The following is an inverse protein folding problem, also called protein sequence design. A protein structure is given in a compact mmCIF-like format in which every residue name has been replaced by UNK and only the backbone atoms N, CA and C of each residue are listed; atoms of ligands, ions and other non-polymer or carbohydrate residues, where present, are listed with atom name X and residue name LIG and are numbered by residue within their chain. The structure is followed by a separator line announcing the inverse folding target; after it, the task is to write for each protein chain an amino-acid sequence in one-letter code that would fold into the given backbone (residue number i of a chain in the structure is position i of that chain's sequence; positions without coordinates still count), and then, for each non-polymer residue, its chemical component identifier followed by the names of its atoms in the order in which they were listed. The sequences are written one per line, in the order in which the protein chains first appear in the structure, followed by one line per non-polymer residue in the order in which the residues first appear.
data_IF_622052953134
#
_entry.id   IF_622052953134
#
_cell.length_a   1.000
_cell.length_b   1.000
_cell.length_c   1.000
_cell.angle_alpha   90.00
_cell.angle_beta   90.00
_cell.angle_gamma   90.00
#
_symmetry.space_group_name_H-M   'P 1'
#
loop_
_entity.id
_entity.type
_entity.pdbx_description
1 polymer ?
#
# COMPACT_ATOMS: atom_id res chain seq x y z
N UNK A 1 1.54 2.81 -27.80
CA UNK A 1 1.61 3.63 -26.72
C UNK A 1 -0.21 3.44 -26.20
N UNK A 2 -0.14 2.96 -25.05
CA UNK A 2 -1.42 2.68 -24.34
C UNK A 2 -2.02 4.20 -24.14
N UNK A 3 -3.16 4.58 -25.09
CA UNK A 3 -3.22 6.16 -24.57
C UNK A 3 -4.20 6.01 -22.96
N UNK A 4 -3.83 5.88 -21.82
CA UNK A 4 -4.48 6.00 -20.65
C UNK A 4 -5.48 7.23 -20.80
N UNK A 5 -6.81 6.81 -21.36
CA UNK A 5 -8.07 7.84 -20.87
C UNK A 5 -8.21 8.25 -19.48
N UNK A 6 -8.55 9.29 -19.23
CA UNK A 6 -9.09 10.12 -18.32
C UNK A 6 -9.96 9.12 -17.18
N UNK A 7 -10.70 7.73 -17.97
CA UNK A 7 -11.60 7.24 -17.12
C UNK A 7 -10.25 5.94 -16.44
N UNK A 8 -9.30 5.61 -17.11
CA UNK A 8 -8.24 4.61 -16.88
C UNK A 8 -7.53 5.11 -15.81
N UNK A 9 -7.45 6.10 -15.50
CA UNK A 9 -6.56 6.81 -14.16
C UNK A 9 -7.78 7.20 -13.26
N UNK A 10 -9.02 7.49 -13.60
CA UNK A 10 -9.90 7.71 -12.60
C UNK A 10 -9.95 6.43 -11.79
N UNK A 11 -10.24 5.60 -12.67
CA UNK A 11 -10.37 3.79 -12.13
C UNK A 11 -9.07 3.32 -11.03
N UNK A 12 -7.65 3.28 -11.46
CA UNK A 12 -6.79 3.42 -10.85
C UNK A 12 -6.70 4.14 -9.52
N UNK A 13 -6.60 5.31 -9.62
CA UNK A 13 -6.64 6.18 -8.35
C UNK A 13 -7.66 5.57 -7.68
N UNK A 14 -8.95 5.37 -7.62
CA UNK A 14 -9.98 5.10 -6.95
C UNK A 14 -9.47 3.32 -6.50
N UNK A 15 -9.11 2.90 -7.18
CA UNK A 15 -8.70 0.93 -7.07
C UNK A 15 -7.47 1.09 -5.47
N UNK A 16 -6.44 2.53 -5.54
CA UNK A 16 -5.26 2.47 -5.08
C UNK A 16 -5.81 3.04 -3.96
N UNK A 17 -7.02 3.94 -3.59
CA UNK A 17 -7.34 4.42 -3.00
C UNK A 17 -8.56 3.20 -1.62
N UNK A 18 -8.68 2.54 -2.67
CA UNK A 18 -9.72 1.14 -1.89
C UNK A 18 -8.44 0.20 -1.44
N UNK A 19 -7.87 -0.04 -1.90
CA UNK A 19 -6.69 -0.62 -1.01
C UNK A 19 -6.19 -0.17 -0.04
N UNK A 20 -5.75 1.19 0.09
CA UNK A 20 -5.08 2.25 0.80
C UNK A 20 -6.17 2.54 2.30
N UNK A 21 -7.85 2.51 2.09
CA UNK A 21 -8.46 2.23 3.31
C UNK A 21 -8.67 1.27 3.40
N UNK A 22 -8.34 0.19 2.94
CA UNK A 22 -8.96 -1.24 3.66
C UNK A 22 -7.56 -1.57 4.35
N UNK A 23 -6.25 -0.83 4.49
CA UNK A 23 -4.80 -1.05 4.96
C UNK A 23 -5.05 -0.60 5.99
N UNK A 24 -6.03 0.96 5.68
CA UNK A 24 -6.50 2.02 7.14
C UNK A 24 -7.55 1.35 8.20
N UNK A 25 -8.02 0.23 7.76
CA UNK A 25 -8.95 0.06 8.51
C UNK A 25 -8.55 -1.25 9.64
N UNK A 26 -7.18 -1.64 9.30
CA UNK A 26 -7.14 -2.49 10.80
C UNK A 26 -7.19 -1.80 12.05
N UNK A 27 -8.19 -2.17 12.64
CA UNK A 27 -8.21 -1.88 14.46
C UNK A 27 -7.01 -2.33 15.15
N UNK A 28 -6.08 -3.64 14.54
CA UNK A 28 -5.69 -4.10 15.71
C UNK A 28 -4.40 -4.04 15.40
N UNK A 29 -3.35 -3.60 15.97
CA UNK A 29 -1.70 -3.10 15.62
C UNK A 29 -0.88 -4.91 15.80
N UNK A 30 -0.97 -5.78 16.20
CA UNK A 30 -0.48 -7.08 16.01
C UNK A 30 -0.61 -8.04 14.53
N UNK A 31 -1.78 -7.53 14.08
CA UNK A 31 -2.04 -8.03 12.68
C UNK A 31 -1.79 -6.75 11.75
N UNK A 32 -1.06 -5.43 11.71
CA UNK A 32 -1.24 -4.56 10.48
C UNK A 32 0.00 -4.91 9.71
N UNK A 33 0.98 -5.50 9.83
CA UNK A 33 1.77 -5.75 8.87
C UNK A 33 1.81 -7.15 7.79
N UNK A 34 1.27 -7.94 8.77
CA UNK A 34 0.52 -9.08 8.36
C UNK A 34 -0.68 -9.28 7.05
N UNK A 35 -1.53 -8.27 7.32
CA UNK A 35 -2.59 -7.33 6.43
C UNK A 35 -1.90 -6.99 5.85
N UNK A 36 -0.85 -5.93 5.61
CA UNK A 36 -0.48 -5.11 4.98
C UNK A 36 -0.03 -6.12 3.26
N UNK A 37 0.99 -6.87 4.61
CA UNK A 37 1.46 -8.12 3.43
C UNK A 37 0.58 -8.91 2.38
N UNK A 38 -0.31 -9.51 3.31
CA UNK A 38 -1.59 -10.16 2.34
C UNK A 38 -2.23 -9.07 1.39
N UNK A 39 -2.19 -7.81 1.00
CA UNK A 39 -2.63 -6.82 0.46
C UNK A 39 -1.99 -6.80 -0.38
N UNK A 40 -0.40 -6.42 -0.41
CA UNK A 40 0.10 -6.42 -1.50
C UNK A 40 0.69 -7.75 -2.06
N UNK A 41 0.59 -8.63 -1.69
CA UNK A 41 0.80 -10.56 -1.98
C UNK A 41 -0.29 -10.46 -3.09
N UNK A 42 -1.72 -10.49 -3.13
CA UNK A 42 -2.91 -10.53 -3.78
C UNK A 42 -2.86 -9.49 -4.91
N UNK A 43 -1.78 -8.37 -4.84
CA UNK A 43 -1.49 -7.28 -5.64
C UNK A 43 -0.78 -7.63 -6.88
N UNK A 44 0.41 -9.04 -6.38
CA UNK A 44 1.33 -9.61 -7.12
C UNK A 44 2.48 -9.16 -6.85
N UNK A 45 2.42 -8.02 -5.89
CA UNK A 45 3.46 -7.31 -5.77
C UNK A 45 4.51 -7.00 -4.47
N UNK A 46 4.38 -8.41 -3.87
CA UNK A 46 5.13 -9.44 -2.85
C UNK A 46 6.66 -9.29 -3.04
N UNK A 47 7.05 -9.22 -4.33
CA UNK A 47 8.61 -9.32 -4.44
C UNK A 47 9.27 -8.30 -5.01
N UNK A 48 8.58 -6.80 -5.26
CA UNK A 48 9.07 -5.40 -5.03
C UNK A 48 8.77 -5.40 -4.16
N UNK A 49 7.88 -5.31 -3.31
CA UNK A 49 7.96 -5.01 -1.69
C UNK A 49 9.36 -5.60 -0.75
N UNK A 50 9.60 -6.42 -1.36
CA UNK A 50 10.45 -7.35 -0.32
C UNK A 50 12.30 -6.86 -0.76
N UNK A 51 12.05 -6.24 -2.11
CA UNK A 51 12.99 -5.28 -3.06
C UNK A 51 13.18 -4.01 -2.39
N UNK A 52 12.05 -3.52 -1.81
CA UNK A 52 12.42 -2.09 -1.65
C UNK A 52 12.05 -1.82 0.18
N UNK A 53 12.59 -2.71 1.01
CA UNK A 53 12.06 -3.03 2.15
C UNK A 53 11.32 -2.21 2.45
N UNK A 54 9.77 -2.34 1.87
CA UNK A 54 8.64 -1.66 2.43
C UNK A 54 8.41 -2.10 3.91
N UNK A 55 8.81 -2.84 5.00
CA UNK A 55 8.52 -3.08 6.35
C UNK A 55 9.57 -3.68 6.78
N UNK A 56 10.88 -2.97 6.91
CA UNK A 56 11.77 -2.46 7.66
C UNK A 56 12.44 -1.49 8.47
N UNK A 57 11.60 -0.86 8.27
CA UNK A 57 12.34 0.77 8.90
C UNK A 57 11.16 1.12 9.78
N UNK A 58 9.42 0.82 9.54
CA UNK A 58 8.51 1.82 10.32
C UNK A 58 8.26 0.91 11.79
N UNK A 59 8.14 0.95 12.85
CA UNK A 59 7.66 0.57 14.24
C UNK A 59 5.76 0.80 13.95
N UNK A 60 4.77 0.04 13.65
CA UNK A 60 3.66 0.46 13.66
C UNK A 60 2.97 0.75 15.15
N UNK A 61 3.42 0.02 15.98
CA UNK A 61 3.51 0.07 17.55
C UNK A 61 3.36 1.72 17.94
N UNK A 62 4.26 2.36 16.92
CA UNK A 62 4.72 3.66 17.45
C UNK A 62 3.89 4.69 17.15
N UNK A 63 2.72 5.08 17.85
CA UNK A 63 1.58 5.83 17.10
C UNK A 63 2.69 7.27 16.04
N UNK A 64 3.48 7.52 16.64
CA UNK A 64 4.23 8.85 15.83
C UNK A 64 4.64 8.77 14.12
N UNK A 65 4.86 6.76 14.26
CA UNK A 65 5.72 6.50 12.95
C UNK A 65 4.72 6.21 11.87
N UNK A 66 2.81 6.22 12.15
CA UNK A 66 2.37 5.97 11.57
C UNK A 66 1.75 6.08 10.30
N UNK A 67 1.93 7.22 10.89
CA UNK A 67 1.74 8.35 9.78
C UNK A 67 3.18 8.54 8.20
N UNK A 68 4.22 8.14 8.96
CA UNK A 68 5.22 7.61 7.66
C UNK A 68 5.09 6.47 7.19
N UNK A 69 4.70 5.65 7.66
CA UNK A 69 4.33 3.98 7.51
C UNK A 69 3.49 4.10 6.31
N UNK A 70 2.05 4.80 6.58
CA UNK A 70 1.11 4.93 5.81
C UNK A 70 1.16 5.82 4.47
N UNK A 71 2.30 6.83 4.36
CA UNK A 71 2.82 7.34 3.69
C UNK A 71 3.40 6.74 2.30
N UNK A 72 5.04 5.50 3.21
CA UNK A 72 5.48 4.84 2.64
C UNK A 72 4.53 3.74 1.62
N UNK A 73 3.72 3.30 2.20
CA UNK A 73 3.11 2.20 1.38
C UNK A 73 1.76 2.66 0.72
N UNK A 74 1.34 4.22 0.68
CA UNK A 74 0.87 4.94 -0.10
C UNK A 74 1.90 4.99 -1.09
N UNK A 75 3.19 5.67 -1.64
CA UNK A 75 3.77 5.49 -2.35
C UNK A 75 4.02 4.84 -3.19
N UNK A 76 4.53 2.99 -2.34
CA UNK A 76 4.48 2.22 -3.16
C UNK A 76 3.58 2.23 -4.23
N UNK A 77 1.93 1.73 -3.48
CA UNK A 77 1.26 1.16 -3.93
C UNK A 77 0.52 2.40 -5.43
N UNK A 78 1.23 3.76 -5.50
CA UNK A 78 0.71 4.44 -6.49
C UNK A 78 1.85 4.74 -7.50
N UNK A 79 3.71 4.23 -6.96
CA UNK A 79 4.17 3.41 -8.21
C UNK A 79 4.27 2.46 -8.95
N UNK A 80 3.68 1.31 -8.16
CA UNK A 80 3.47 -0.21 -8.92
C UNK A 80 1.95 -0.74 -9.11
N UNK A 81 0.72 0.11 -9.16
CA UNK A 81 0.04 -0.21 -9.68
C UNK A 81 -0.05 0.74 -10.95
N UNK A 82 -0.52 0.15 -12.06
CA UNK A 82 -0.32 1.29 -13.51
C UNK A 82 -1.54 1.24 -14.02
#
# INVERSE_FOLDING_TARGET
MVILTEETKLKRERFIQQIFDEICDVSKYSTFYSHVFCKIACLGLQGKAKKENLFGNGNWSNPENRNEILEIIRRFLIKYIK
#
